data_IF_563903167101
#
_entry.id   IF_563903167101
#
_cell.length_a   1.000
_cell.length_b   1.000
_cell.length_c   1.000
_cell.angle_alpha   90.00
_cell.angle_beta   90.00
_cell.angle_gamma   90.00
#
_symmetry.space_group_name_H-M   'P 1'
#
loop_
_entity.id
_entity.type
_entity.pdbx_description
1 polymer ?
#
# COMPACT_ATOMS: atom_id res chain seq x y z
N UNK A 1 15.35 -9.58 34.04
CA UNK A 1 13.90 -10.77 33.98
C UNK A 1 13.40 -10.60 32.51
N UNK A 2 13.28 -11.75 32.00
CA UNK A 2 12.58 -11.69 30.83
C UNK A 2 11.56 -13.08 30.51
N UNK A 3 10.22 -13.04 31.15
CA UNK A 3 9.50 -13.65 31.19
C UNK A 3 8.02 -12.91 30.31
N UNK A 4 8.01 -12.44 29.13
CA UNK A 4 6.67 -12.41 28.17
C UNK A 4 6.74 -13.19 26.82
N UNK A 5 7.67 -14.01 25.96
CA UNK A 5 7.52 -14.56 24.88
C UNK A 5 6.07 -15.17 25.43
N UNK A 6 5.75 -16.63 25.94
CA UNK A 6 4.83 -17.22 26.34
C UNK A 6 3.59 -17.01 26.21
N UNK A 7 2.73 -15.54 26.39
CA UNK A 7 1.74 -15.07 26.57
C UNK A 7 1.40 -14.79 24.95
N UNK A 8 2.39 -14.20 24.42
CA UNK A 8 2.07 -13.54 22.77
C UNK A 8 2.07 -14.56 21.87
N UNK A 9 2.78 -15.32 21.99
CA UNK A 9 2.39 -16.76 21.42
C UNK A 9 1.33 -17.66 21.81
N UNK A 10 1.11 -17.40 23.18
CA UNK A 10 -0.41 -18.83 23.42
C UNK A 10 -1.30 -17.52 22.35
N UNK A 11 -1.56 -16.34 22.84
CA UNK A 11 -2.38 -15.58 21.75
C UNK A 11 -2.44 -15.61 20.46
N UNK A 12 -1.06 -15.48 20.13
CA UNK A 12 -1.25 -15.99 18.23
C UNK A 12 -1.85 -17.51 17.63
N UNK A 13 -1.64 -17.79 18.94
CA UNK A 13 -1.62 -19.47 18.51
C UNK A 13 -3.38 -19.64 18.66
N UNK A 14 -4.13 -19.06 19.40
CA UNK A 14 -5.40 -19.46 19.94
C UNK A 14 -5.94 -17.76 18.80
N UNK A 15 -5.58 -17.18 17.77
CA UNK A 15 -6.11 -16.45 17.12
C UNK A 15 -6.22 -17.42 15.77
N UNK A 16 -4.78 -17.54 16.08
CA UNK A 16 -5.07 -18.76 14.62
C UNK A 16 -5.89 -20.43 14.66
N UNK A 17 -6.14 -21.05 15.19
CA UNK A 17 -7.02 -21.91 15.82
C UNK A 17 -8.08 -21.14 15.77
N UNK A 18 -8.74 -19.97 16.06
CA UNK A 18 -10.06 -19.59 15.39
C UNK A 18 -10.34 -19.45 14.55
N UNK A 19 -8.84 -18.38 13.75
CA UNK A 19 -9.02 -18.39 11.93
C UNK A 19 -9.38 -19.99 11.22
N UNK A 20 -8.53 -20.95 11.72
CA UNK A 20 -8.77 -22.14 10.86
C UNK A 20 -10.44 -22.91 11.30
N UNK A 21 -10.89 -22.47 12.54
CA UNK A 21 -12.15 -23.18 12.70
C UNK A 21 -13.25 -21.96 12.05
N UNK A 22 -12.43 -21.09 11.13
CA UNK A 22 -13.30 -19.84 10.16
C UNK A 22 -14.17 -18.85 11.13
N UNK A 23 -13.73 -18.75 12.41
CA UNK A 23 -14.20 -17.92 12.86
C UNK A 23 -13.43 -16.58 13.04
N UNK A 24 -13.39 -15.87 11.65
CA UNK A 24 -12.31 -14.89 11.16
C UNK A 24 -13.13 -13.78 12.33
N UNK A 25 -14.12 -13.05 12.35
CA UNK A 25 -14.28 -12.11 13.23
C UNK A 25 -14.00 -12.01 14.71
N UNK A 26 -14.05 -13.70 15.45
CA UNK A 26 -12.99 -13.38 16.65
C UNK A 26 -11.26 -13.52 16.35
N UNK A 27 -11.14 -14.03 15.56
CA UNK A 27 -9.80 -14.02 15.32
C UNK A 27 -9.26 -12.89 15.20
N UNK A 28 -9.60 -11.76 14.21
CA UNK A 28 -9.44 -10.41 14.30
C UNK A 28 -9.40 -10.02 15.59
N UNK A 29 -9.91 -10.01 16.45
CA UNK A 29 -10.37 -9.25 17.80
C UNK A 29 -9.35 -9.71 18.50
N UNK A 30 -9.01 -11.30 18.79
CA UNK A 30 -7.64 -11.71 19.32
C UNK A 30 -6.33 -10.99 18.94
N UNK A 31 -6.21 -11.03 17.36
CA UNK A 31 -4.99 -10.48 16.62
C UNK A 31 -5.01 -9.10 17.03
N UNK A 32 -6.09 -8.09 17.19
CA UNK A 32 -6.26 -7.11 17.49
C UNK A 32 -5.31 -6.68 19.38
N UNK A 33 -5.47 -7.93 19.88
CA UNK A 33 -5.06 -7.98 21.44
C UNK A 33 -3.69 -8.06 21.48
N UNK A 34 -3.14 -8.50 20.46
CA UNK A 34 -1.60 -8.37 20.26
C UNK A 34 -0.71 -7.08 19.96
N UNK A 35 -1.48 -6.16 19.55
CA UNK A 35 -1.43 -4.56 18.89
C UNK A 35 -1.37 -4.25 20.35
N UNK A 36 -2.00 -3.85 21.47
CA UNK A 36 -2.16 -3.34 22.59
C UNK A 36 -0.65 -3.53 23.27
N UNK A 37 0.11 -4.36 23.12
CA UNK A 37 0.89 -4.86 23.71
C UNK A 37 2.70 -4.67 22.56
N UNK A 38 2.18 -4.25 21.31
CA UNK A 38 3.22 -4.02 20.29
C UNK A 38 2.36 -3.41 19.58
N UNK A 39 2.04 -2.39 19.32
CA UNK A 39 1.55 -1.68 18.58
C UNK A 39 1.50 -1.18 16.78
N UNK A 40 3.44 -2.24 16.53
CA UNK A 40 3.88 -2.05 15.33
C UNK A 40 4.03 -3.05 14.77
N UNK A 41 2.97 -4.08 14.75
CA UNK A 41 3.75 -5.75 14.05
C UNK A 41 2.82 -5.15 12.90
N UNK A 42 3.59 -5.52 11.46
CA UNK A 42 2.93 -5.50 10.30
C UNK A 42 2.90 -6.70 9.98
N UNK A 43 3.05 -7.81 10.34
CA UNK A 43 2.65 -9.53 10.20
C UNK A 43 1.09 -9.33 10.68
N UNK A 44 0.96 -8.91 11.72
CA UNK A 44 -0.30 -8.92 12.28
C UNK A 44 -1.33 -7.94 11.71
N UNK A 45 -1.03 -6.76 11.20
CA UNK A 45 -1.71 -6.21 10.38
C UNK A 45 -1.95 -6.51 9.03
N UNK A 46 -0.87 -7.16 8.28
CA UNK A 46 -1.49 -8.10 6.85
C UNK A 46 -2.42 -8.96 7.47
N UNK A 47 -2.36 -9.77 8.52
CA UNK A 47 -3.47 -11.07 9.08
C UNK A 47 -4.74 -10.55 9.30
N UNK A 48 -4.66 -9.52 10.07
CA UNK A 48 -5.60 -8.63 10.10
C UNK A 48 -6.62 -8.34 8.82
N UNK A 49 -5.90 -7.83 8.01
CA UNK A 49 -6.33 -7.85 6.34
C UNK A 49 -6.50 -8.89 6.06
N UNK A 50 -6.13 -10.25 5.60
CA UNK A 50 -6.49 -11.20 5.42
C UNK A 50 -7.60 -11.98 5.80
N UNK A 51 -7.69 -11.91 7.06
CA UNK A 51 -9.11 -12.14 7.62
C UNK A 51 -9.93 -11.33 7.29
N UNK A 52 -10.14 -9.68 7.58
CA UNK A 52 -10.71 -8.94 6.74
C UNK A 52 -11.66 -9.34 5.43
N UNK A 53 -10.97 -9.42 4.86
CA UNK A 53 -11.65 -9.99 3.63
C UNK A 53 -12.30 -11.75 3.45
N UNK A 54 -12.15 -12.10 4.60
CA UNK A 54 -12.76 -13.30 4.51
C UNK A 54 -14.14 -13.07 5.15
N UNK A 55 -14.42 -12.39 6.20
CA UNK A 55 -15.78 -11.73 6.65
C UNK A 55 -16.57 -10.46 5.57
N UNK A 56 -15.89 -10.54 4.46
CA UNK A 56 -16.15 -9.16 3.05
C UNK A 56 -16.24 -7.98 3.61
N UNK A 57 -15.07 -7.57 4.77
CA UNK A 57 -15.18 -6.44 5.30
C UNK A 57 -13.93 -5.28 4.36
N UNK A 58 -14.09 -5.17 3.37
CA UNK A 58 -13.19 -4.42 2.54
C UNK A 58 -12.72 -3.21 2.57
N UNK A 59 -13.17 -2.26 3.78
CA UNK A 59 -12.76 -1.38 4.44
C UNK A 59 -12.24 -1.32 5.36
N UNK A 60 -12.43 -2.22 6.14
CA UNK A 60 -11.29 -2.79 7.31
C UNK A 60 -10.19 -3.85 6.56
N UNK A 61 -9.99 -4.68 5.61
CA UNK A 61 -9.29 -5.08 5.13
C UNK A 61 -8.18 -3.68 4.87
N UNK A 62 -8.98 -3.03 3.68
CA UNK A 62 -7.63 -1.88 3.07
C UNK A 62 -6.59 -0.73 4.28
N UNK A 63 -7.49 -0.73 5.44
CA UNK A 63 -6.88 -0.08 6.87
C UNK A 63 -6.25 -0.93 7.34
N UNK A 64 -6.19 -2.24 7.66
CA UNK A 64 -5.49 -3.37 8.34
C UNK A 64 -3.90 -3.04 7.24
N UNK A 65 -4.00 -3.31 6.23
CA UNK A 65 -2.72 -3.38 5.12
C UNK A 65 -2.07 -1.95 4.77
N UNK A 66 -2.68 -0.78 4.69
CA UNK A 66 -2.30 -0.14 4.72
C UNK A 66 -0.96 0.41 6.02
N UNK A 67 -1.48 -0.08 7.17
CA UNK A 67 -0.82 -0.08 8.36
C UNK A 67 0.39 -1.01 8.17
N UNK A 68 -0.03 -2.22 7.64
CA UNK A 68 1.30 -3.48 7.73
C UNK A 68 2.17 -2.50 6.58
N UNK A 69 1.67 -2.16 5.32
CA UNK A 69 2.74 -1.61 4.29
C UNK A 69 3.28 -0.69 4.72
N UNK A 70 2.77 0.20 5.34
CA UNK A 70 4.12 1.50 6.30
C UNK A 70 4.53 0.79 6.74
N UNK A 71 4.54 0.09 8.17
CA UNK A 71 5.48 -0.36 9.01
C UNK A 71 6.31 -1.24 8.17
N UNK A 72 6.23 -2.32 7.21
CA UNK A 72 7.20 -2.35 6.34
C UNK A 72 8.07 -1.46 5.52
N UNK A 73 7.62 -0.64 5.27
CA UNK A 73 8.35 0.05 4.35
C UNK A 73 9.20 1.19 5.77
N UNK A 74 9.15 1.03 6.69
CA UNK A 74 9.56 1.98 7.96
C UNK A 74 10.73 0.76 8.48
N UNK A 75 10.50 -0.21 7.95
CA UNK A 75 11.65 -1.71 8.03
C UNK A 75 12.50 -2.13 7.01
N UNK A 76 12.33 -1.46 6.12
CA UNK A 76 13.17 -1.70 4.74
C UNK A 76 12.53 -2.74 3.91
N UNK A 77 11.49 -3.69 4.62
CA UNK A 77 11.15 -4.83 4.15
C UNK A 77 10.25 -4.01 2.56
N UNK A 78 10.80 -3.69 2.00
CA UNK A 78 10.21 -3.04 0.47
C UNK A 78 9.13 -4.16 -0.14
N UNK A 79 9.78 -5.48 -0.50
CA UNK A 79 9.21 -6.47 -1.14
C UNK A 79 7.56 -6.82 -0.04
N UNK A 80 7.69 -6.90 0.93
CA UNK A 80 6.44 -7.12 1.65
C UNK A 80 5.56 -5.91 1.39
N UNK A 81 5.90 -4.66 1.60
CA UNK A 81 5.21 -3.31 1.51
C UNK A 81 4.62 -3.54 0.03
N UNK A 82 5.25 -3.94 -1.07
CA UNK A 82 4.78 -4.19 -2.17
C UNK A 82 3.66 -4.90 -2.66
N UNK A 83 3.94 -6.03 -1.53
CA UNK A 83 3.12 -7.30 -1.93
C UNK A 83 1.62 -6.75 -1.13
N UNK A 84 1.44 -6.13 -0.07
CA UNK A 84 0.11 -5.70 0.51
C UNK A 84 0.29 -4.57 0.09
N UNK A 85 0.75 -3.74 -0.80
CA UNK A 85 -0.19 -2.39 -1.58
C UNK A 85 -0.93 -3.12 -2.90
N UNK A 86 -0.47 -4.28 -3.39
CA UNK A 86 -0.73 -4.75 -4.52
C UNK A 86 -2.45 -5.75 -4.02
N UNK A 87 -2.12 -5.87 -2.74
CA UNK A 87 -3.64 -6.48 -2.52
C UNK A 87 -4.65 -5.10 -2.40
N UNK A 88 -3.91 -4.14 -1.72
CA UNK A 88 -4.88 -2.99 -0.93
C UNK A 88 -5.47 -2.23 -3.08
N UNK A 89 -4.37 -2.35 -4.21
CA UNK A 89 -4.68 -2.29 -5.54
C UNK A 89 -6.13 -3.02 -5.98
N UNK A 90 -5.92 -4.10 -5.78
CA UNK A 90 -6.85 -5.30 -6.04
C UNK A 90 -8.11 -5.01 -5.78
N UNK A 91 -8.46 -4.06 -4.15
CA UNK A 91 -9.72 -3.76 -3.93
C UNK A 91 -10.20 -2.34 -3.82
N UNK A 92 -9.40 -1.90 -4.22
CA UNK A 92 -9.44 -0.37 -4.68
C UNK A 92 -8.87 -0.27 -5.83
N UNK A 93 -8.89 -0.12 -7.85
CA UNK A 93 -7.93 -0.25 -9.14
C UNK A 93 -8.12 1.11 -9.39
N UNK A 94 -9.12 2.10 -8.58
CA UNK A 94 -8.94 3.23 -8.85
C UNK A 94 -8.32 4.30 -7.85
N UNK A 95 -7.99 4.30 -6.92
CA UNK A 95 -6.86 4.47 -5.91
C UNK A 95 -5.57 4.95 -6.50
N UNK A 96 -5.63 6.26 -7.02
CA UNK A 96 -4.31 7.03 -7.31
C UNK A 96 -2.74 6.59 -6.82
N UNK A 97 -3.38 7.14 -5.06
CA UNK A 97 -2.17 7.05 -4.12
C UNK A 97 -1.58 5.91 -4.28
N UNK A 98 -2.11 4.67 -4.11
CA UNK A 98 -1.40 3.22 -4.00
C UNK A 98 -0.22 3.04 -5.30
N UNK A 99 -1.22 3.25 -6.63
CA UNK A 99 0.00 3.52 -7.92
C UNK A 99 1.39 4.11 -7.45
N UNK A 100 1.10 5.89 -6.66
CA UNK A 100 2.65 6.46 -6.07
C UNK A 100 3.03 5.74 -5.32
N UNK A 101 2.74 5.08 -4.50
CA UNK A 101 3.67 3.85 -3.26
C UNK A 101 4.36 2.96 -3.87
N UNK A 102 3.54 2.61 -4.98
CA UNK A 102 3.86 1.50 -5.37
C UNK A 102 5.42 1.93 -6.90
N UNK A 103 5.23 3.16 -6.72
CA UNK A 103 6.16 3.31 -8.07
C UNK A 103 7.62 3.86 -7.01
N UNK A 104 6.79 4.39 -5.86
CA UNK A 104 8.39 5.27 -4.88
C UNK A 104 8.66 3.81 -4.26
N UNK A 105 8.09 2.67 -4.07
CA UNK A 105 8.99 1.25 -3.94
C UNK A 105 9.97 0.97 -4.58
N UNK A 106 9.29 0.88 -6.01
CA UNK A 106 10.04 0.78 -7.52
C UNK A 106 11.40 1.24 -7.39
N UNK A 107 11.76 2.73 -7.42
CA UNK A 107 12.42 3.32 -7.63
C UNK A 107 13.58 3.18 -6.41
N UNK A 108 13.00 2.88 -5.16
CA UNK A 108 13.86 2.67 -3.92
C UNK A 108 15.09 1.49 -4.10
N UNK A 109 14.13 0.16 -4.79
CA UNK A 109 14.70 -0.81 -5.71
C UNK A 109 15.46 -1.00 -6.56
N UNK A 110 15.56 0.42 -7.49
CA UNK A 110 16.59 0.69 -9.09
C UNK A 110 15.04 -0.49 -9.60
N UNK A 111 14.42 -0.78 -9.48
CA UNK A 111 13.19 -1.22 -10.40
C UNK A 111 12.52 -0.15 -11.49
N UNK A 112 12.91 0.82 -12.28
CA UNK A 112 12.68 1.63 -12.71
C UNK A 112 11.31 1.55 -13.99
N UNK A 113 11.74 0.94 -14.64
CA UNK A 113 10.71 0.27 -15.63
C UNK A 113 9.14 0.02 -14.63
N UNK A 114 9.43 -0.55 -13.56
CA UNK A 114 7.96 -0.76 -12.85
C UNK A 114 7.72 0.45 -12.26
N UNK A 115 8.23 1.32 -11.72
CA UNK A 115 8.18 2.70 -11.35
C UNK A 115 7.43 3.44 -12.41
N UNK A 116 8.64 3.54 -13.30
CA UNK A 116 7.77 4.44 -14.83
C UNK A 116 6.03 4.04 -14.72
N UNK A 117 5.81 2.49 -14.83
CA UNK A 117 4.86 1.88 -15.39
C UNK A 117 3.41 2.29 -14.31
N UNK A 118 3.58 2.27 -12.66
CA UNK A 118 2.98 2.76 -11.87
C UNK A 118 2.86 4.36 -11.53
N UNK A 119 3.75 5.00 -11.73
CA UNK A 119 3.70 6.61 -11.81
C UNK A 119 2.41 7.09 -13.25
N UNK A 120 2.57 6.22 -14.24
CA UNK A 120 1.99 6.84 -15.45
C UNK A 120 0.52 6.11 -15.24
N UNK A 121 0.45 5.03 -14.46
CA UNK A 121 -1.00 4.53 -14.19
C UNK A 121 -1.71 5.18 -12.37
N UNK A 122 -1.16 5.76 -11.86
CA UNK A 122 -1.21 7.13 -10.54
C UNK A 122 -1.56 8.17 -11.11
N UNK A 123 -0.80 8.79 -12.60
CA UNK A 123 -0.69 10.46 -13.41
C UNK A 123 -2.06 9.99 -13.77
N UNK A 124 -2.55 9.30 -14.33
CA UNK A 124 -4.05 8.67 -15.36
C UNK A 124 -5.52 8.76 -14.32
N UNK A 125 -5.32 8.36 -13.71
CA UNK A 125 -6.17 8.62 -11.93
C UNK A 125 -6.20 9.41 -11.66
N UNK A 126 -5.11 10.73 -11.18
CA UNK A 126 -5.46 11.79 -11.13
C UNK A 126 -5.74 12.82 -11.74
N UNK A 127 -5.88 12.69 -13.27
CA UNK A 127 -6.00 13.52 -14.53
C UNK A 127 -7.44 13.15 -14.57
N UNK A 128 -8.00 11.82 -14.36
CA UNK A 128 -9.82 11.25 -14.17
C UNK A 128 -9.64 12.59 -13.32
N UNK A 129 -9.47 12.65 -12.01
CA UNK A 129 -10.11 13.39 -10.88
C UNK A 129 -9.79 14.39 -11.13
N UNK A 130 -9.33 15.57 -11.95
CA UNK A 130 -9.13 16.60 -11.93
C UNK A 130 -7.84 17.50 -11.18
N UNK A 131 -7.09 16.42 -10.60
CA UNK A 131 -5.53 16.77 -10.29
C UNK A 131 -4.51 16.92 -10.70
N UNK A 132 -4.63 17.84 -11.39
CA UNK A 132 -3.74 18.70 -12.59
C UNK A 132 -2.79 18.10 -11.88
N UNK A 133 -2.63 18.58 -10.64
CA UNK A 133 -0.91 19.30 -10.27
C UNK A 133 -0.41 18.10 -9.35
N UNK A 134 -0.68 17.02 -8.94
CA UNK A 134 -0.59 15.61 -8.56
C UNK A 134 -0.18 14.83 -9.57
N UNK A 135 -0.49 14.72 -10.88
CA UNK A 135 -0.47 14.59 -12.21
C UNK A 135 0.67 14.79 -12.58
N UNK A 136 1.02 16.26 -12.98
CA UNK A 136 2.19 16.77 -13.56
C UNK A 136 3.33 16.52 -12.02
N UNK A 137 3.07 16.31 -10.99
CA UNK A 137 4.39 16.22 -9.89
C UNK A 137 5.20 14.57 -10.26
N UNK A 138 3.78 13.49 -10.93
CA UNK A 138 4.74 12.13 -10.87
C UNK A 138 5.14 11.94 -12.89
N UNK A 139 4.51 12.69 -13.88
CA UNK A 139 5.11 13.14 -14.87
C UNK A 139 6.78 12.97 -14.62
N UNK A 140 6.82 14.09 -13.81
CA UNK A 140 8.21 15.11 -13.18
C UNK A 140 8.94 13.74 -12.70
N UNK A 141 8.46 13.39 -11.73
CA UNK A 141 9.23 11.82 -11.40
C UNK A 141 9.77 11.16 -12.49
N UNK A 142 9.01 11.26 -13.52
CA UNK A 142 9.30 10.26 -14.67
C UNK A 142 10.42 10.51 -15.79
N UNK A 143 10.35 11.98 -15.98
CA UNK A 143 11.03 12.64 -16.71
C UNK A 143 12.33 12.67 -15.92
N UNK A 144 12.40 12.17 -14.48
CA UNK A 144 13.74 12.45 -14.14
C UNK A 144 14.60 10.90 -14.00
N UNK A 145 13.92 9.59 -14.09
CA UNK A 145 14.01 8.30 -14.29
C UNK A 145 14.33 7.98 -15.84
N UNK A 146 13.53 8.62 -16.60
CA UNK A 146 13.76 8.87 -18.34
C UNK A 146 13.71 9.76 -18.64
N UNK A 147 14.65 10.63 -18.89
CA UNK A 147 14.89 11.68 -19.26
C UNK A 147 14.16 12.24 -21.22
N UNK A 148 14.60 10.69 -21.51
CA UNK A 148 14.02 10.71 -22.84
C UNK A 148 12.74 10.25 -23.25
N UNK A 149 11.78 10.33 -22.57
CA UNK A 149 10.32 10.06 -22.61
C UNK A 149 9.63 10.98 -23.13
N UNK A 150 9.62 11.03 -24.88
CA UNK A 150 9.22 12.03 -24.99
C UNK A 150 7.34 12.36 -24.73
N UNK A 151 6.79 11.00 -24.78
CA UNK A 151 5.13 10.92 -24.75
C UNK A 151 5.40 11.90 -23.17
N UNK A 152 5.96 11.32 -22.14
CA UNK A 152 5.70 11.89 -20.58
C UNK A 152 5.83 13.42 -20.93
N UNK A 153 7.12 14.12 -21.68
CA UNK A 153 7.68 15.89 -22.06
C UNK A 153 6.46 16.63 -22.26
N UNK A 154 5.59 15.72 -23.56
CA UNK A 154 4.57 16.34 -24.45
C UNK A 154 3.39 16.15 -23.54
N UNK A 155 3.06 15.71 -22.90
CA UNK A 155 2.03 15.12 -21.73
C UNK A 155 2.00 16.50 -20.86
N UNK A 156 3.39 16.67 -20.24
CA UNK A 156 3.51 17.61 -19.43
C UNK A 156 3.89 19.12 -19.70
N UNK A 157 3.98 19.31 -21.14
CA UNK A 157 3.61 20.36 -21.60
C UNK A 157 2.56 21.29 -22.41
N UNK A 158 1.60 20.15 -22.21
CA UNK A 158 0.20 20.09 -22.39
C UNK A 158 -0.48 20.57 -21.58
N UNK A 159 -0.27 19.99 -20.20
CA UNK A 159 -0.75 20.23 -18.79
C UNK A 159 -0.47 21.48 -18.18
N UNK A 160 0.67 22.04 -18.49
CA UNK A 160 1.15 23.70 -18.27
C UNK A 160 0.46 24.53 -18.96
N UNK A 161 0.04 24.03 -20.23
CA UNK A 161 -0.74 25.19 -20.89
C UNK A 161 -1.83 25.42 -20.09
N UNK A 162 -2.46 24.33 -20.42
CA UNK A 162 -3.58 24.48 -19.56
C UNK A 162 -3.90 24.90 -18.59
N UNK A 163 -3.16 24.77 -17.92
CA UNK A 163 -2.84 25.56 -16.11
C UNK A 163 -2.91 26.58 -16.44
N UNK A 164 -2.25 27.12 -17.23
CA UNK A 164 -1.97 28.76 -17.34
C UNK A 164 -3.11 29.39 -18.20
N UNK A 165 -4.34 29.15 -18.78
CA UNK A 165 -4.91 29.48 -19.69
C UNK A 165 -6.66 29.36 -18.86
N UNK A 166 -6.07 29.19 -17.32
CA UNK A 166 -7.26 29.23 -16.43
C UNK A 166 -6.91 29.96 -15.61
#
# INVERSE_FOLDING_TARGET
>A
MSVAPDKKDATAERARQLADAGQYAQAIKVWRQLLDGSPNDANVYNTIGDLALKIKNNPGAIDAYYKAARLFVQEGFHLKAIAVYKKIRKLEPDRAEVYTLLGDLNVVRGLMHNAVADYLSSAKLFLKAGKTMNALTLLRKIAKIDPQNTDVRMRMAELCLKEKLK
#
